data_IF_652126517924
#
_entry.id   IF_652126517924
#
_cell.length_a   1.000
_cell.length_b   1.000
_cell.length_c   1.000
_cell.angle_alpha   90.00
_cell.angle_beta   90.00
_cell.angle_gamma   90.00
#
_symmetry.space_group_name_H-M   'P 1'
#
loop_
_entity.id
_entity.type
_entity.pdbx_description
1 polymer ?
#
# COMPACT_ATOMS: atom_id res chain seq x y z
N UNK A 1 12.12 44.12 12.98
CA UNK A 1 12.35 42.51 12.71
C UNK A 1 11.89 41.81 13.09
N UNK A 2 10.80 40.35 11.97
CA UNK A 2 9.95 39.94 12.30
C UNK A 2 10.53 38.56 12.57
N UNK A 3 10.97 37.66 14.11
CA UNK A 3 12.09 36.49 14.22
C UNK A 3 10.59 35.28 14.14
N UNK A 4 10.89 34.16 13.16
CA UNK A 4 10.60 33.16 12.69
C UNK A 4 11.11 32.09 13.98
N UNK A 5 10.22 31.38 14.77
CA UNK A 5 10.37 30.15 15.91
C UNK A 5 9.53 28.62 15.53
N UNK A 6 10.55 28.08 14.33
CA UNK A 6 9.63 27.07 13.90
C UNK A 6 9.73 25.96 14.80
N UNK A 7 10.69 25.99 15.78
CA UNK A 7 10.72 24.93 16.79
C UNK A 7 9.60 25.09 17.68
N UNK A 8 9.49 26.19 18.25
CA UNK A 8 8.74 26.13 19.24
C UNK A 8 6.90 26.60 18.64
N UNK A 9 7.04 25.95 17.59
CA UNK A 9 5.97 26.87 17.07
C UNK A 9 4.62 25.51 17.51
N UNK A 10 3.23 26.29 17.70
CA UNK A 10 2.72 25.17 17.76
C UNK A 10 2.19 23.89 17.13
N UNK A 11 2.18 24.54 15.77
CA UNK A 11 1.91 24.01 14.72
C UNK A 11 2.77 23.04 13.91
N UNK A 12 3.82 23.43 14.70
CA UNK A 12 5.44 22.87 13.72
C UNK A 12 6.78 22.50 14.80
N UNK A 13 6.78 21.57 14.39
CA UNK A 13 7.99 21.32 15.60
C UNK A 13 9.43 20.81 14.65
N UNK A 14 9.94 22.36 14.07
CA UNK A 14 10.83 21.98 13.08
C UNK A 14 10.54 22.96 11.51
N UNK A 15 11.22 23.15 10.82
CA UNK A 15 11.44 23.52 9.78
C UNK A 15 10.89 22.97 8.61
N UNK A 16 11.89 22.03 8.10
CA UNK A 16 11.57 20.73 7.18
C UNK A 16 11.96 19.47 7.89
N UNK A 17 11.80 18.59 6.97
CA UNK A 17 12.45 16.98 7.36
C UNK A 17 13.57 16.92 6.74
N UNK A 18 14.96 16.03 7.34
CA UNK A 18 15.93 15.88 6.45
C UNK A 18 16.46 14.13 6.83
N UNK A 19 17.46 13.87 6.26
CA UNK A 19 17.81 12.46 6.68
C UNK A 19 18.90 12.17 7.57
N UNK A 20 17.95 11.52 8.47
CA UNK A 20 19.44 11.38 9.53
C UNK A 20 20.13 10.37 9.61
N UNK A 21 21.29 10.34 10.17
CA UNK A 21 22.18 9.32 9.93
C UNK A 21 21.39 7.55 10.30
N UNK A 22 21.55 6.70 9.49
CA UNK A 22 21.32 5.24 10.22
C UNK A 22 19.93 5.19 9.48
N UNK A 23 18.94 6.15 8.97
CA UNK A 23 17.82 6.06 8.54
C UNK A 23 17.93 5.22 6.73
N UNK A 24 16.87 4.33 6.83
CA UNK A 24 17.12 3.47 5.58
C UNK A 24 16.03 3.82 4.82
N UNK A 25 16.22 3.57 3.56
CA UNK A 25 15.12 3.97 2.07
C UNK A 25 13.48 3.52 2.90
N UNK A 26 13.61 2.18 3.26
CA UNK A 26 12.35 1.60 3.96
C UNK A 26 11.54 2.32 4.70
N UNK A 27 12.16 3.25 5.62
CA UNK A 27 11.60 3.99 6.39
C UNK A 27 10.92 4.94 6.24
N UNK A 28 10.81 5.64 5.05
CA UNK A 28 10.05 6.57 4.58
C UNK A 28 9.15 6.09 3.96
N UNK A 29 9.33 4.90 2.73
CA UNK A 29 8.39 4.09 2.02
C UNK A 29 7.02 3.68 3.18
N UNK A 30 7.55 3.99 4.25
CA UNK A 30 5.92 3.66 5.65
C UNK A 30 5.16 4.60 5.51
N UNK A 31 5.62 5.89 4.62
CA UNK A 31 4.60 7.25 4.96
C UNK A 31 4.16 7.06 3.18
N UNK A 32 3.95 6.23 2.45
CA UNK A 32 3.57 6.20 1.01
C UNK A 32 2.79 5.04 0.90
N UNK A 33 2.29 4.43 2.19
CA UNK A 33 1.05 3.20 2.10
C UNK A 33 0.15 3.61 2.99
N UNK A 34 -1.26 3.66 2.44
CA UNK A 34 -2.07 4.22 3.62
C UNK A 34 -2.15 3.13 4.59
N UNK A 35 -2.77 3.60 5.53
CA UNK A 35 -2.84 2.95 7.13
C UNK A 35 -4.30 2.50 6.70
N UNK A 36 -4.75 0.85 6.94
CA UNK A 36 -6.21 0.70 7.07
C UNK A 36 -6.87 1.28 5.33
N UNK A 37 -6.29 1.51 4.59
CA UNK A 37 -7.21 2.21 2.97
C UNK A 37 -8.11 3.36 3.52
N UNK A 38 -8.14 3.77 4.84
CA UNK A 38 -8.56 5.21 5.59
C UNK A 38 -7.69 6.45 5.89
N UNK A 39 -7.02 6.20 6.52
CA UNK A 39 -5.76 6.97 6.68
C UNK A 39 -4.14 7.30 5.32
N UNK A 40 -4.72 8.42 4.74
CA UNK A 40 -3.68 8.57 3.70
C UNK A 40 -2.79 9.85 4.40
N UNK A 41 -1.35 9.33 3.91
CA UNK A 41 0.05 10.53 4.40
C UNK A 41 0.04 11.20 3.18
N UNK A 42 0.37 12.68 3.58
CA UNK A 42 1.17 13.42 2.37
C UNK A 42 1.75 14.41 3.18
N UNK A 43 2.56 15.10 1.92
CA UNK A 43 3.67 16.06 2.91
C UNK A 43 4.76 16.05 2.33
N UNK A 44 5.58 17.48 2.79
CA UNK A 44 7.08 17.11 2.70
C UNK A 44 8.39 15.98 3.05
N UNK A 45 7.69 15.09 3.68
CA UNK A 45 8.25 13.87 4.83
C UNK A 45 8.28 12.66 3.92
N UNK A 46 7.13 12.46 2.72
CA UNK A 46 6.30 11.55 2.30
C UNK A 46 7.28 10.56 1.27
N UNK A 47 8.44 11.53 0.77
CA UNK A 47 9.39 10.69 0.04
C UNK A 47 10.73 11.25 0.27
N UNK A 48 11.53 10.13 0.31
CA UNK A 48 13.18 10.22 0.49
C UNK A 48 14.21 10.88 -1.20
N UNK A 49 13.36 11.28 -1.87
CA UNK A 49 14.08 11.64 -3.16
C UNK A 49 14.43 13.11 -3.40
N UNK A 50 13.15 14.17 -2.34
CA UNK A 50 13.02 15.27 -2.43
C UNK A 50 11.86 15.86 -1.41
N UNK A 51 12.41 15.29 -0.41
CA UNK A 51 12.08 15.95 1.49
C UNK A 51 12.64 17.56 1.62
N UNK A 52 11.54 18.05 2.46
CA UNK A 52 11.64 19.34 2.64
C UNK A 52 11.34 20.30 1.55
N UNK A 53 10.60 19.95 0.37
CA UNK A 53 10.29 21.02 -0.22
C UNK A 53 9.03 21.34 -0.61
N UNK A 54 8.47 21.96 -0.84
CA UNK A 54 7.38 22.37 -1.37
C UNK A 54 6.64 21.71 -2.27
N UNK A 55 7.51 21.30 -3.90
CA UNK A 55 6.86 20.65 -4.76
C UNK A 55 6.77 19.60 -4.62
N UNK A 56 7.41 18.90 -3.42
CA UNK A 56 7.33 17.50 -3.05
C UNK A 56 5.62 17.35 -2.04
N UNK A 57 5.51 18.11 -1.25
CA UNK A 57 4.47 18.27 -0.79
C UNK A 57 3.24 18.10 -1.30
N UNK A 58 3.24 19.35 -2.47
CA UNK A 58 2.23 19.53 -3.74
C UNK A 58 2.29 18.05 -4.04
N UNK A 59 3.08 17.32 -4.79
CA UNK A 59 3.21 16.27 -5.50
C UNK A 59 2.42 14.95 -4.58
N UNK A 60 3.06 14.86 -3.36
CA UNK A 60 2.50 14.18 -2.43
C UNK A 60 0.79 14.30 -2.19
N UNK A 61 0.89 15.50 -2.43
CA UNK A 61 -0.89 15.88 -2.29
C UNK A 61 -1.50 15.22 -3.09
N UNK A 62 -1.34 15.98 -4.08
CA UNK A 62 -1.66 15.17 -5.68
C UNK A 62 -2.01 13.73 -5.69
N UNK A 63 -0.94 12.58 -5.23
CA UNK A 63 -0.63 11.11 -5.79
C UNK A 63 -1.82 10.92 -4.08
N UNK A 64 -1.78 11.39 -3.48
CA UNK A 64 -2.65 10.97 -2.06
C UNK A 64 -4.23 11.42 -2.18
N UNK A 65 -4.51 12.55 -3.39
CA UNK A 65 -5.95 12.36 -3.66
C UNK A 65 -6.60 11.67 -4.56
N UNK A 66 -5.23 11.52 -5.60
CA UNK A 66 -5.27 10.79 -7.06
C UNK A 66 -6.15 9.02 -6.31
N UNK A 67 -5.50 8.79 -5.21
CA UNK A 67 -5.58 7.42 -4.39
C UNK A 67 -6.86 7.34 -3.70
N UNK A 68 -7.12 8.51 -3.18
CA UNK A 68 -8.56 8.22 -2.30
C UNK A 68 -9.30 8.61 -3.57
N UNK A 69 -9.42 8.76 -4.98
CA UNK A 69 -10.48 9.48 -5.55
C UNK A 69 -10.73 8.08 -6.23
N UNK A 70 -9.48 7.30 -6.70
CA UNK A 70 -9.70 5.69 -7.02
C UNK A 70 -10.64 5.00 -6.22
N UNK A 71 -9.84 5.06 -5.23
CA UNK A 71 -10.48 4.20 -3.96
C UNK A 71 -12.08 4.41 -3.76
N UNK A 72 -12.39 5.22 -4.12
CA UNK A 72 -13.55 6.02 -3.81
C UNK A 72 -14.49 5.30 -4.91
N UNK A 73 -13.83 5.34 -6.43
CA UNK A 73 -14.41 5.28 -7.26
C UNK A 73 -14.45 3.51 -7.63
N UNK A 74 -13.58 3.00 -7.37
CA UNK A 74 -13.66 1.44 -7.20
C UNK A 74 -12.70 1.06 -5.86
N UNK A 75 -13.71 -0.05 -4.61
CA UNK A 75 -13.29 0.13 -3.73
C UNK A 75 -11.57 -1.13 -3.93
N UNK A 76 -11.80 -1.83 -4.81
CA UNK A 76 -10.66 -3.04 -5.30
C UNK A 76 -9.22 -2.31 -5.90
N UNK A 77 -9.25 -1.37 -5.96
CA UNK A 77 -8.55 -0.10 -6.11
C UNK A 77 -7.31 -0.34 -5.43
N UNK A 78 -8.23 0.09 -4.16
CA UNK A 78 -7.15 0.18 -3.19
C UNK A 78 -6.60 -0.90 -2.00
N UNK A 79 -7.41 -2.02 -2.87
CA UNK A 79 -6.35 -3.32 -2.16
C UNK A 79 -5.64 -3.73 -3.13
N UNK A 80 -4.10 -2.85 -2.32
CA UNK A 80 -3.08 -2.85 -2.71
C UNK A 80 -2.92 -4.31 -2.22
N UNK A 81 -2.17 -5.04 -3.00
CA UNK A 81 -2.06 -6.56 -2.42
C UNK A 81 -1.58 -6.79 -1.20
N UNK A 82 -2.99 -7.42 -0.72
CA UNK A 82 -2.92 -7.89 0.19
C UNK A 82 -2.72 -9.40 0.49
N UNK A 83 -1.89 -9.94 1.05
CA UNK A 83 -1.18 -11.25 1.51
C UNK A 83 -2.64 -12.07 1.49
N UNK A 84 -4.02 -11.66 2.02
CA UNK A 84 -5.29 -12.54 1.81
C UNK A 84 -5.70 -12.62 0.21
N UNK A 85 -5.23 -11.64 -0.44
CA UNK A 85 -6.21 -12.09 -1.89
C UNK A 85 -5.47 -12.99 -2.60
N UNK A 86 -3.93 -13.19 -2.13
CA UNK A 86 -3.08 -14.29 -2.85
C UNK A 86 -3.43 -15.61 -2.70
N UNK A 87 -3.94 -15.48 -1.00
CA UNK A 87 -4.45 -17.12 -0.34
C UNK A 87 -5.68 -17.42 -1.12
N UNK A 88 -6.83 -16.50 -1.28
CA UNK A 88 -7.56 -16.73 -2.13
C UNK A 88 -8.00 -17.66 -3.44
N UNK A 89 -6.91 -16.87 -4.44
CA UNK A 89 -6.13 -17.41 -5.84
C UNK A 89 -5.41 -19.07 -5.45
N UNK A 90 -4.71 -19.27 -4.65
CA UNK A 90 -4.23 -20.39 -4.35
C UNK A 90 -5.38 -21.25 -3.70
N UNK A 91 -6.48 -21.08 -2.90
CA UNK A 91 -7.31 -21.97 -2.76
C UNK A 91 -8.28 -22.53 -3.86
N UNK A 92 -8.75 -21.59 -4.46
CA UNK A 92 -9.36 -21.79 -5.56
C UNK A 92 -8.75 -23.21 -6.76
N UNK A 93 -7.36 -22.69 -6.92
CA UNK A 93 -6.89 -23.49 -7.68
C UNK A 93 -6.71 -24.83 -6.84
N UNK A 94 -6.27 -25.19 -5.45
CA UNK A 94 -6.51 -26.41 -4.95
C UNK A 94 -7.42 -26.84 -5.11
N UNK A 95 -8.65 -25.98 -4.97
CA UNK A 95 -10.33 -26.77 -4.48
C UNK A 95 -11.01 -27.50 -6.26
N UNK A 96 -9.81 -26.56 -7.50
CA UNK A 96 -10.42 -27.05 -9.11
C UNK A 96 -9.41 -28.51 -9.02
N UNK A 97 -7.81 -28.51 -8.28
CA UNK A 97 -7.22 -29.58 -8.88
C UNK A 97 -7.84 -30.72 -8.54
N UNK A 98 -8.56 -30.83 -6.70
CA UNK A 98 -8.39 -31.82 -6.05
C UNK A 98 -10.30 -32.38 -6.73
N UNK A 99 -10.81 -31.60 -7.57
CA UNK A 99 -12.57 -31.94 -7.94
C UNK A 99 -11.78 -32.66 -9.44
N UNK A 100 -11.26 -32.17 -9.99
CA UNK A 100 -10.88 -32.96 -11.13
C UNK A 100 -10.03 -33.85 -11.07
N UNK A 101 -9.08 -33.99 -10.67
CA UNK A 101 -7.89 -35.29 -9.93
C UNK A 101 -9.04 -36.64 -9.52
N UNK A 102 -9.92 -36.20 -8.47
CA UNK A 102 -11.89 -36.83 -7.75
C UNK A 102 -12.43 -37.76 -8.98
N UNK A 103 -12.41 -36.49 -10.71
CA UNK A 103 -13.41 -37.32 -11.62
C UNK A 103 -12.90 -38.03 -11.91
N UNK A 104 -11.12 -37.88 -12.80
CA UNK A 104 -10.23 -39.00 -13.24
C UNK A 104 -10.63 -39.87 -12.42
N UNK A 105 -10.09 -40.01 -11.24
CA UNK A 105 -10.24 -41.61 -10.38
C UNK A 105 -11.43 -42.17 -10.65
N UNK A 106 -12.45 -41.41 -10.40
CA UNK A 106 -13.92 -42.30 -10.60
C UNK A 106 -14.30 -42.69 -11.77
N UNK A 107 -13.38 -41.41 -13.50
CA UNK A 107 -13.75 -42.38 -14.27
C UNK A 107 -12.77 -43.98 -14.41
N UNK A 108 -11.30 -43.70 -13.94
CA UNK A 108 -10.44 -44.89 -14.01
C UNK A 108 -11.63 -45.75 -13.74
N UNK A 109 -11.78 -45.60 -12.54
CA UNK A 109 -12.63 -46.79 -11.53
C UNK A 109 -14.22 -47.59 -12.36
N UNK A 110 -14.18 -46.33 -12.82
CA UNK A 110 -15.71 -47.13 -13.74
C UNK A 110 -15.33 -47.82 -14.76
N UNK A 111 -14.02 -47.76 -15.71
CA UNK A 111 -13.70 -48.70 -16.79
C UNK A 111 -13.69 -50.36 -16.24
N UNK A 112 -12.70 -50.20 -15.02
CA UNK A 112 -12.22 -51.28 -14.46
C UNK A 112 -13.93 -52.21 -13.91
N UNK A 113 -14.68 -51.47 -14.09
CA UNK A 113 -15.81 -52.66 -13.39
C UNK A 113 -16.42 -53.31 -14.86
N UNK A 114 -16.27 -52.84 -15.86
CA UNK A 114 -16.67 -53.75 -16.77
C UNK A 114 -15.50 -54.84 -17.55
#
# INVERSE_FOLDING_TARGET
>A
MVRNDFINGPNFQGAYSYQAPGIREADYRALEHPLQQSIYFSGEAYNRWNYGSAPQAYMSGWNAAKNITNCMADASSCLGDTPLQASSAYHVAFNMYMTLMSFILTLILSFWRF
#
